data_IF_074243757931
#
_entry.id   IF_074243757931
#
_cell.length_a   1.000
_cell.length_b   1.000
_cell.length_c   1.000
_cell.angle_alpha   90.00
_cell.angle_beta   90.00
_cell.angle_gamma   90.00
#
_symmetry.space_group_name_H-M   'P 1'
#
loop_
_entity.id
_entity.type
_entity.pdbx_description
1 polymer ?
#
# COMPACT_ATOMS: atom_id res chain seq x y z
N UNK A 1 15.29 52.55 -45.48
CA UNK A 1 16.29 50.99 -45.35
C UNK A 1 14.10 50.50 -44.37
N UNK A 2 13.63 49.75 -44.78
CA UNK A 2 12.57 49.63 -43.92
C UNK A 2 13.18 47.99 -43.48
N UNK A 3 12.82 47.77 -42.44
CA UNK A 3 12.81 46.34 -41.74
C UNK A 3 11.90 45.29 -42.41
N UNK A 4 11.97 44.42 -42.56
CA UNK A 4 11.29 43.10 -43.51
C UNK A 4 10.86 42.46 -41.99
N UNK A 5 9.31 42.86 -42.29
CA UNK A 5 7.97 42.14 -41.14
C UNK A 5 8.44 40.34 -41.61
N UNK A 6 9.10 39.92 -40.47
CA UNK A 6 8.76 38.51 -40.35
C UNK A 6 7.65 37.81 -40.41
N UNK A 7 7.60 36.75 -41.33
CA UNK A 7 6.45 36.03 -41.61
C UNK A 7 5.38 35.58 -40.64
N UNK A 8 4.36 35.76 -39.86
CA UNK A 8 3.18 35.50 -38.60
C UNK A 8 3.41 33.76 -38.97
N UNK A 9 3.81 33.07 -39.89
CA UNK A 9 3.59 32.00 -40.27
C UNK A 9 4.88 30.82 -39.59
N UNK A 10 5.92 31.64 -38.93
CA UNK A 10 6.82 30.85 -38.20
C UNK A 10 6.62 30.78 -36.92
N UNK A 11 5.77 32.22 -36.24
CA UNK A 11 5.61 31.91 -34.97
C UNK A 11 4.85 30.61 -34.55
N UNK A 12 3.94 30.43 -35.64
CA UNK A 12 2.41 29.75 -35.22
C UNK A 12 3.42 28.28 -34.95
N UNK A 13 4.37 27.63 -35.54
CA UNK A 13 5.26 26.23 -35.67
C UNK A 13 5.74 26.03 -34.57
N UNK A 14 6.19 27.01 -33.85
CA UNK A 14 6.88 26.81 -32.86
C UNK A 14 5.94 27.12 -31.46
N UNK A 15 4.81 26.75 -31.11
CA UNK A 15 3.93 26.52 -30.38
C UNK A 15 3.63 25.12 -30.05
N UNK A 16 3.15 24.36 -31.30
CA UNK A 16 2.85 23.54 -30.97
C UNK A 16 3.49 22.19 -30.40
N UNK A 17 4.93 22.23 -30.29
CA UNK A 17 5.83 21.62 -29.59
C UNK A 17 5.74 21.66 -27.83
N UNK A 18 5.09 22.46 -27.54
CA UNK A 18 4.97 22.25 -26.30
C UNK A 18 3.81 22.38 -25.00
N UNK A 19 2.26 22.17 -25.94
CA UNK A 19 1.30 21.87 -25.74
C UNK A 19 1.57 20.64 -24.56
N UNK A 20 1.29 21.25 -23.53
CA UNK A 20 0.88 20.01 -22.07
C UNK A 20 0.42 19.05 -22.75
N UNK A 21 1.12 17.64 -22.70
CA UNK A 21 0.20 16.48 -23.20
C UNK A 21 -1.02 16.45 -22.39
N UNK A 22 -2.17 16.49 -23.19
CA UNK A 22 -3.29 16.45 -21.86
C UNK A 22 -3.83 14.93 -21.68
N UNK A 23 -4.12 14.49 -20.57
CA UNK A 23 -4.72 13.37 -20.01
C UNK A 23 -5.59 12.39 -20.73
N UNK A 24 -5.82 11.83 -21.35
CA UNK A 24 -6.56 11.32 -22.13
C UNK A 24 -7.08 9.93 -21.52
N UNK A 25 -8.31 9.42 -22.00
CA UNK A 25 -8.79 8.16 -21.25
C UNK A 25 -8.08 6.83 -21.52
N UNK A 26 -7.44 6.78 -22.47
CA UNK A 26 -6.38 5.44 -22.52
C UNK A 26 -5.31 6.15 -21.45
N UNK A 27 -4.65 6.90 -21.16
CA UNK A 27 -3.91 7.53 -20.88
C UNK A 27 -3.94 7.28 -18.65
N UNK A 28 -5.66 7.69 -18.46
CA UNK A 28 -5.81 7.37 -17.31
C UNK A 28 -6.07 6.22 -16.74
N UNK A 29 -6.20 5.66 -17.60
CA UNK A 29 -6.23 3.38 -17.32
C UNK A 29 -5.14 2.97 -17.16
N UNK A 30 -4.14 3.72 -18.49
CA UNK A 30 -2.33 3.34 -18.21
C UNK A 30 -2.30 3.21 -16.44
N UNK A 31 -2.06 4.51 -16.16
CA UNK A 31 -2.16 5.55 -14.81
C UNK A 31 -2.39 4.82 -13.68
N UNK A 32 -4.11 4.35 -13.98
CA UNK A 32 -4.27 3.12 -12.65
C UNK A 32 -3.84 1.91 -13.09
N UNK A 33 -3.75 1.67 -14.04
CA UNK A 33 -2.96 0.35 -13.92
C UNK A 33 -1.27 0.34 -13.49
N UNK A 34 -1.02 0.98 -13.55
CA UNK A 34 0.51 1.24 -13.35
C UNK A 34 0.59 1.32 -12.03
N UNK A 35 -0.12 2.36 -10.76
CA UNK A 35 0.00 2.36 -9.55
C UNK A 35 -1.11 1.01 -9.29
N UNK A 36 -1.80 0.22 -10.00
CA UNK A 36 -2.06 -1.45 -9.21
C UNK A 36 -1.57 -2.15 -8.92
N UNK A 37 -0.76 -1.93 -10.30
CA UNK A 37 0.68 -3.46 -10.46
C UNK A 37 1.53 -2.94 -9.48
N UNK A 38 2.01 -1.50 -9.33
CA UNK A 38 3.33 -1.37 -8.51
C UNK A 38 2.97 -1.47 -7.13
N UNK A 39 1.57 -1.04 -6.49
CA UNK A 39 1.49 -1.64 -4.97
C UNK A 39 1.22 -3.14 -4.70
N UNK A 40 0.60 -3.99 -5.70
CA UNK A 40 1.27 -5.24 -5.47
C UNK A 40 2.65 -6.05 -4.76
N UNK A 41 3.60 -5.23 -5.51
CA UNK A 41 4.93 -5.57 -4.85
C UNK A 41 5.11 -5.18 -3.06
N UNK A 42 4.12 -4.47 -2.88
CA UNK A 42 4.08 -4.40 -1.26
C UNK A 42 3.28 -5.33 -0.26
N UNK A 43 1.96 -6.12 -0.76
CA UNK A 43 1.03 -6.83 -0.22
C UNK A 43 1.58 -8.41 -0.49
N UNK A 44 2.15 -8.96 -1.57
CA UNK A 44 1.88 -9.92 -2.29
C UNK A 44 2.75 -11.07 -1.17
N UNK A 45 3.70 -10.37 -0.58
CA UNK A 45 4.46 -11.25 0.51
C UNK A 45 3.88 -11.90 1.30
N UNK A 46 2.80 -10.66 1.90
CA UNK A 46 2.06 -11.60 3.05
C UNK A 46 1.57 -13.04 2.59
N UNK A 47 1.14 -13.29 1.61
CA UNK A 47 0.15 -14.97 1.53
C UNK A 47 1.96 -15.63 0.77
N UNK A 48 2.62 -15.21 0.64
CA UNK A 48 4.05 -15.97 0.04
C UNK A 48 4.73 -16.39 1.07
N UNK A 49 4.56 -15.72 2.68
CA UNK A 49 5.46 -15.67 3.62
C UNK A 49 5.74 -17.10 3.83
N UNK A 50 5.18 -18.04 4.09
CA UNK A 50 5.14 -19.32 4.00
C UNK A 50 6.21 -20.22 3.28
N UNK A 51 6.03 -19.95 1.95
CA UNK A 51 6.63 -20.38 1.03
C UNK A 51 7.98 -20.01 0.87
N UNK A 52 8.35 -18.35 0.85
CA UNK A 52 9.48 -17.90 0.95
C UNK A 52 10.31 -18.29 2.36
N UNK A 53 9.80 -18.50 3.54
CA UNK A 53 10.69 -18.90 4.85
C UNK A 53 10.85 -20.11 4.49
N UNK A 54 10.20 -21.25 4.09
CA UNK A 54 11.21 -22.46 3.35
C UNK A 54 11.70 -23.01 2.64
N UNK A 55 11.64 -22.12 1.68
CA UNK A 55 12.58 -21.82 0.09
C UNK A 55 14.03 -21.17 0.48
N UNK A 56 14.06 -20.27 1.76
CA UNK A 56 15.08 -19.18 1.89
C UNK A 56 15.75 -19.59 3.51
N UNK A 57 15.26 -20.57 3.76
CA UNK A 57 15.25 -21.33 5.46
C UNK A 57 15.58 -20.91 6.30
N UNK A 58 14.61 -19.21 6.40
CA UNK A 58 14.57 -18.37 7.76
C UNK A 58 13.79 -19.08 8.47
N UNK A 59 13.81 -19.14 9.59
CA UNK A 59 13.52 -19.35 11.53
C UNK A 59 12.28 -18.47 11.64
N UNK A 60 11.26 -19.19 12.02
CA UNK A 60 9.78 -19.09 12.05
C UNK A 60 9.33 -17.49 12.62
N UNK A 61 10.44 -17.07 13.65
CA UNK A 61 10.29 -15.29 14.21
C UNK A 61 10.67 -14.47 13.06
N UNK A 62 11.59 -14.87 12.21
CA UNK A 62 11.75 -14.28 11.28
C UNK A 62 10.87 -14.02 9.91
N UNK A 63 9.80 -14.82 10.30
CA UNK A 63 8.87 -15.46 8.31
C UNK A 63 8.11 -14.03 8.17
N UNK A 64 8.04 -13.15 8.85
CA UNK A 64 7.73 -11.78 9.32
C UNK A 64 8.17 -10.58 8.58
N UNK A 65 9.39 -10.95 8.51
CA UNK A 65 10.67 -10.15 7.38
C UNK A 65 10.12 -10.11 6.15
N UNK A 66 9.80 -10.70 5.22
CA UNK A 66 9.46 -11.01 3.69
C UNK A 66 8.41 -9.70 3.47
N UNK A 67 7.37 -9.76 4.57
CA UNK A 67 6.39 -9.33 4.68
C UNK A 67 6.43 -7.27 5.05
N UNK A 68 7.02 -7.38 6.03
CA UNK A 68 7.35 -6.39 6.42
C UNK A 68 8.27 -5.44 5.66
N UNK A 69 9.62 -5.97 5.03
CA UNK A 69 10.77 -5.15 4.57
C UNK A 69 9.81 -4.42 3.27
N UNK A 70 9.20 -4.93 2.52
CA UNK A 70 8.68 -4.06 1.59
C UNK A 70 8.12 -2.87 1.94
N UNK A 71 7.41 -3.09 2.98
CA UNK A 71 6.35 -1.83 3.41
C UNK A 71 7.26 -0.92 4.68
N UNK A 72 7.75 -1.11 5.05
CA UNK A 72 8.84 -0.23 5.83
C UNK A 72 10.01 0.35 4.52
N UNK A 73 10.37 -0.20 3.37
CA UNK A 73 11.27 0.30 2.45
C UNK A 73 9.86 1.29 1.59
N UNK A 74 8.63 1.25 1.32
CA UNK A 74 7.90 1.90 0.64
C UNK A 74 8.02 2.82 2.06
N UNK A 75 7.78 3.08 3.44
CA UNK A 75 7.76 4.36 3.93
C UNK A 75 8.89 4.99 3.69
N UNK A 76 9.80 4.62 3.95
CA UNK A 76 11.10 4.92 3.58
C UNK A 76 11.52 5.80 2.56
N UNK A 77 11.00 5.16 1.40
CA UNK A 77 10.60 5.53 -0.27
C UNK A 77 9.99 7.33 0.07
N UNK A 78 9.03 7.17 0.84
CA UNK A 78 7.70 8.57 0.76
C UNK A 78 8.49 9.15 1.40
N UNK A 79 9.62 9.36 2.81
CA UNK A 79 10.27 10.02 3.00
C UNK A 79 11.58 10.91 2.16
N UNK A 80 12.03 9.88 1.81
CA UNK A 80 13.18 10.39 1.08
C UNK A 80 13.38 10.48 -0.72
N UNK A 81 12.75 9.71 -1.14
CA UNK A 81 12.41 10.01 -2.64
C UNK A 81 11.38 10.64 -3.19
N UNK A 82 10.06 10.44 -2.64
CA UNK A 82 9.24 11.34 -3.07
C UNK A 82 9.43 13.24 -2.74
N UNK A 83 10.25 13.61 -1.70
CA UNK A 83 10.26 14.78 -1.86
C UNK A 83 11.43 15.38 -2.87
N UNK A 84 12.11 14.33 -3.40
CA UNK A 84 13.25 14.49 -4.67
C UNK A 84 12.51 15.26 -6.16
N UNK A 85 10.88 15.03 -5.98
CA UNK A 85 9.93 15.23 -6.69
C UNK A 85 10.00 16.97 -7.03
N UNK A 86 10.16 17.76 -5.72
CA UNK A 86 10.33 19.19 -5.89
C UNK A 86 11.65 19.82 -6.06
N UNK A 87 12.81 19.04 -6.81
CA UNK A 87 14.32 19.41 -6.63
C UNK A 87 14.79 18.87 -8.18
N UNK A 88 14.25 17.69 -8.35
CA UNK A 88 14.65 17.02 -9.61
C UNK A 88 14.00 16.92 -10.74
N UNK A 89 14.10 16.44 -12.38
CA UNK A 89 12.98 16.34 -13.42
C UNK A 89 11.95 15.06 -13.00
N UNK A 90 10.98 15.55 -12.96
CA UNK A 90 9.83 14.26 -12.24
C UNK A 90 9.88 13.20 -13.00
N UNK A 91 10.12 13.08 -14.57
CA UNK A 91 9.71 12.41 -15.96
C UNK A 91 11.27 11.00 -15.30
N UNK A 92 12.28 12.04 -15.34
CA UNK A 92 13.47 11.11 -15.15
C UNK A 92 13.90 10.41 -13.59
N UNK A 93 13.01 10.89 -12.69
CA UNK A 93 12.58 10.48 -11.55
C UNK A 93 12.26 9.14 -11.45
N UNK A 94 11.10 9.46 -11.53
CA UNK A 94 9.81 8.28 -11.77
C UNK A 94 10.27 7.54 -12.38
N UNK A 95 10.92 7.09 -13.56
CA UNK A 95 11.88 6.22 -14.58
C UNK A 95 12.83 5.80 -14.01
N UNK A 96 13.50 6.28 -13.63
CA UNK A 96 15.01 6.16 -12.64
C UNK A 96 14.62 4.55 -11.64
N UNK A 97 13.77 5.58 -11.06
CA UNK A 97 12.86 4.62 -9.67
C UNK A 97 12.25 3.52 -10.21
N UNK A 98 11.50 3.54 -11.24
CA UNK A 98 11.01 2.07 -11.54
C UNK A 98 11.92 1.11 -12.15
N UNK A 99 13.01 1.42 -12.50
CA UNK A 99 14.35 1.00 -13.47
C UNK A 99 15.12 -0.13 -11.86
N UNK A 100 15.15 1.23 -11.22
CA UNK A 100 16.09 -0.03 -10.30
C UNK A 100 15.70 -0.77 -9.08
N UNK A 101 13.75 -0.12 -9.43
CA UNK A 101 12.54 -1.38 -8.77
C UNK A 101 12.44 -2.55 -9.47
N UNK A 102 12.67 -2.50 -10.77
CA UNK A 102 12.69 -3.57 -11.38
C UNK A 102 13.96 -4.73 -10.90
N UNK A 103 14.97 -3.40 -11.15
CA UNK A 103 16.49 -4.42 -10.57
C UNK A 103 16.33 -5.15 -9.47
N UNK A 104 15.79 -4.40 -8.73
CA UNK A 104 15.87 -4.97 -7.20
C UNK A 104 14.63 -6.58 -7.31
N UNK A 105 13.46 -6.22 -7.90
CA UNK A 105 12.79 -7.36 -7.94
C UNK A 105 13.09 -8.86 -8.59
N UNK A 106 14.25 -8.88 -9.38
CA UNK A 106 14.81 -9.57 -10.44
C UNK A 106 16.08 -9.82 -9.55
N UNK A 107 16.98 -9.28 -8.78
CA UNK A 107 17.31 -9.80 -7.37
C UNK A 107 16.81 -10.61 -6.52
N UNK A 108 15.92 -10.27 -6.58
CA UNK A 108 14.77 -10.76 -5.15
C UNK A 108 14.24 -12.53 -5.83
N UNK A 109 13.82 -12.31 -7.38
CA UNK A 109 13.88 -13.57 -8.16
C UNK A 109 14.90 -14.85 -7.93
N UNK A 110 16.00 -14.23 -7.96
CA UNK A 110 17.38 -14.47 -8.44
C UNK A 110 18.07 -15.28 -7.33
N UNK A 111 18.08 -14.51 -6.15
CA UNK A 111 18.84 -14.72 -5.37
C UNK A 111 18.31 -15.95 -4.50
N UNK A 112 19.33 -17.16 -3.79
CA UNK A 112 19.38 -17.76 -2.77
C UNK A 112 19.88 -17.07 -1.62
N UNK A 113 20.43 -16.26 -1.17
CA UNK A 113 20.65 -15.79 0.10
C UNK A 113 19.43 -14.66 0.38
N UNK A 114 19.27 -15.27 1.75
CA UNK A 114 17.88 -14.82 2.71
C UNK A 114 18.42 -13.27 2.80
N UNK A 115 19.68 -13.17 3.08
CA UNK A 115 20.27 -11.83 3.25
C UNK A 115 19.83 -10.63 2.22
N UNK A 116 20.20 -11.27 0.95
CA UNK A 116 20.04 -10.57 -0.49
C UNK A 116 18.90 -10.36 -0.86
N UNK A 117 18.00 -11.30 -0.48
CA UNK A 117 16.41 -11.27 -0.81
C UNK A 117 15.73 -10.02 0.17
N UNK A 118 16.28 -10.14 0.97
CA UNK A 118 15.36 -9.25 2.41
C UNK A 118 15.80 -7.59 1.95
N UNK A 119 17.08 -7.47 1.24
CA UNK A 119 17.31 -6.37 1.30
C UNK A 119 17.11 -6.09 -0.31
N UNK A 120 16.69 -6.54 -0.93
CA UNK A 120 16.56 -6.41 -2.34
C UNK A 120 14.61 -6.33 -2.16
N UNK A 121 14.07 -6.55 -1.36
CA UNK A 121 12.49 -6.26 -1.20
C UNK A 121 12.39 -5.44 -0.73
N UNK A 122 13.11 -4.76 0.02
CA UNK A 122 13.15 -3.21 1.08
C UNK A 122 13.07 -2.40 0.01
N UNK A 123 14.28 -2.75 -0.49
CA UNK A 123 14.70 -1.84 -1.55
C UNK A 123 13.44 -1.21 -3.17
N UNK A 124 13.01 -2.63 -3.34
CA UNK A 124 11.53 -2.86 -4.02
C UNK A 124 10.61 -2.21 -3.81
N UNK A 125 10.63 -2.13 -2.49
CA UNK A 125 9.49 -1.48 -1.39
C UNK A 125 9.66 0.07 -1.65
N UNK A 126 10.58 0.45 -1.35
CA UNK A 126 11.43 1.67 -1.36
C UNK A 126 10.83 2.62 -3.38
N UNK A 127 11.67 1.67 -3.94
CA UNK A 127 10.85 1.99 -4.91
C UNK A 127 9.64 2.09 -5.35
N UNK A 128 9.13 1.33 -4.65
CA UNK A 128 7.39 1.37 -5.54
C UNK A 128 6.80 2.82 -4.60
N UNK A 129 7.69 3.41 -4.51
CA UNK A 129 7.15 5.03 -3.34
C UNK A 129 6.66 5.99 -4.46
N UNK A 130 7.16 5.49 -6.02
CA UNK A 130 6.59 5.96 -7.11
C UNK A 130 5.50 6.47 -7.65
N UNK A 131 4.63 5.32 -6.98
CA UNK A 131 3.32 5.89 -6.83
C UNK A 131 2.67 6.76 -6.20
N UNK A 132 3.19 7.19 -5.25
CA UNK A 132 2.70 8.84 -5.24
C UNK A 132 3.22 9.93 -5.88
N UNK A 133 4.63 9.69 -6.45
CA UNK A 133 4.94 10.24 -7.78
C UNK A 133 3.77 10.27 -8.85
N UNK A 134 3.18 9.57 -9.72
CA UNK A 134 2.51 9.07 -10.42
C UNK A 134 1.20 9.79 -10.36
N UNK A 135 0.49 9.99 -9.10
CA UNK A 135 -0.63 10.18 -8.52
C UNK A 135 -0.70 11.92 -9.24
N UNK A 136 0.29 12.80 -8.54
CA UNK A 136 0.13 14.07 -8.57
C UNK A 136 0.29 14.71 -10.39
N UNK A 137 1.51 13.39 -11.06
CA UNK A 137 1.57 13.71 -12.14
C UNK A 137 0.23 13.63 -13.17
N UNK A 138 -0.56 12.45 -12.83
CA UNK A 138 -1.56 12.06 -13.43
C UNK A 138 -2.38 13.35 -13.38
N UNK A 139 -2.83 13.95 -12.10
CA UNK A 139 -3.70 14.85 -11.90
C UNK A 139 -2.76 16.31 -12.20
N UNK A 140 -2.13 16.73 -12.75
CA UNK A 140 -1.31 18.15 -13.71
C UNK A 140 -2.13 17.74 -14.79
N UNK A 141 -2.02 16.66 -15.58
CA UNK A 141 -1.95 16.45 -16.93
C UNK A 141 -3.51 16.84 -16.85
N UNK A 142 -4.29 16.42 -16.03
CA UNK A 142 -6.05 16.82 -16.21
C UNK A 142 -6.25 18.17 -16.42
N UNK A 143 -7.33 18.70 -17.08
CA UNK A 143 -8.00 20.23 -16.46
C UNK A 143 -8.61 20.03 -15.57
N UNK A 144 -8.38 21.73 -15.08
CA UNK A 144 -8.36 21.91 -13.19
C UNK A 144 -9.86 21.16 -13.03
N UNK A 145 -10.67 21.16 -13.69
CA UNK A 145 -12.14 20.79 -13.67
C UNK A 145 -12.28 19.41 -13.79
N UNK A 146 -11.43 18.43 -13.95
CA UNK A 146 -11.39 17.03 -13.98
C UNK A 146 -10.30 16.32 -13.05
N UNK A 147 -9.47 17.41 -11.99
CA UNK A 147 -8.69 16.59 -11.70
C UNK A 147 -8.98 15.95 -10.49
N UNK A 148 -9.38 16.14 -9.75
CA UNK A 148 -9.99 15.34 -8.73
C UNK A 148 -10.87 13.86 -9.66
N UNK A 149 -11.69 13.96 -10.22
CA UNK A 149 -12.27 12.28 -11.48
C UNK A 149 -10.61 12.03 -12.11
N UNK A 150 -9.53 12.88 -12.42
CA UNK A 150 -7.92 11.94 -12.42
C UNK A 150 -7.65 11.39 -11.57
N UNK A 151 -7.48 12.10 -10.07
CA UNK A 151 -7.00 11.66 -9.07
C UNK A 151 -8.04 9.99 -8.56
N UNK A 152 -9.18 10.25 -8.21
CA UNK A 152 -10.01 9.47 -8.29
C UNK A 152 -9.97 7.87 -9.09
N UNK A 153 -9.60 8.18 -10.32
CA UNK A 153 -10.06 7.01 -11.28
C UNK A 153 -8.44 6.25 -11.09
N UNK A 154 -7.28 7.34 -10.82
CA UNK A 154 -6.02 6.60 -10.69
C UNK A 154 -5.78 5.64 -9.09
N UNK A 155 -6.61 6.06 -8.40
CA UNK A 155 -6.47 5.54 -6.97
C UNK A 155 -7.76 4.32 -7.01
N UNK A 156 -8.89 4.19 -7.75
CA UNK A 156 -9.32 2.98 -8.32
C UNK A 156 -8.40 2.21 -9.16
N UNK A 157 -7.65 1.97 -9.42
CA UNK A 157 -6.81 1.58 -9.77
C UNK A 157 -5.55 1.01 -8.82
N UNK A 158 -5.22 1.56 -7.98
CA UNK A 158 -4.05 1.26 -6.54
C UNK A 158 -5.10 0.10 -5.53
N UNK A 159 -6.82 0.74 -5.39
CA UNK A 159 -7.24 0.03 -4.33
C UNK A 159 -7.57 -1.71 -5.08
N UNK A 160 -8.01 -1.35 -6.70
CA UNK A 160 -8.06 -3.25 -7.75
C UNK A 160 -6.64 -3.66 -7.27
N UNK A 161 -5.07 -2.69 -7.57
CA UNK A 161 -3.59 -3.35 -7.41
C UNK A 161 -3.85 -3.72 -5.88
N UNK A 162 -4.17 -3.04 -4.52
CA UNK A 162 -4.10 -3.84 -3.20
C UNK A 162 -5.31 -5.21 -3.11
N UNK A 163 -6.12 -5.11 -3.61
CA UNK A 163 -7.65 -6.63 -3.26
C UNK A 163 -6.67 -7.44 -4.10
N UNK A 164 -5.99 -7.19 -5.75
CA UNK A 164 -5.92 -8.33 -6.63
C UNK A 164 -4.05 -8.89 -6.10
N UNK A 165 -3.53 -7.93 -5.46
CA UNK A 165 -1.95 -8.61 -4.92
C UNK A 165 -1.51 -9.65 -4.13
N UNK A 166 -2.52 -9.95 -3.19
CA UNK A 166 -2.51 -11.22 -2.60
C UNK A 166 -3.34 -12.37 -3.98
N UNK A 167 -4.37 -12.62 -3.92
CA UNK A 167 -4.48 -13.72 -5.00
C UNK A 167 -3.80 -13.89 -6.30
N UNK A 168 -3.38 -13.23 -6.81
CA UNK A 168 -2.35 -13.23 -8.08
C UNK A 168 -1.02 -13.96 -7.28
N UNK A 169 -0.12 -13.39 -6.62
CA UNK A 169 0.80 -13.69 -5.96
C UNK A 169 0.46 -15.33 -5.39
N UNK A 170 -0.74 -15.55 -4.67
CA UNK A 170 -0.71 -16.63 -4.55
C UNK A 170 -1.26 -17.70 -5.63
N UNK A 171 -1.52 -17.72 -6.73
CA UNK A 171 -2.18 -18.37 -8.10
C UNK A 171 -0.68 -18.65 -8.66
N UNK A 172 -0.44 -17.28 -8.92
CA UNK A 172 1.35 -17.75 -9.72
C UNK A 172 2.06 -18.61 -8.82
N UNK A 173 2.11 -17.92 -7.13
CA UNK A 173 2.71 -19.06 -6.58
C UNK A 173 2.81 -20.50 -6.32
N UNK A 174 1.41 -20.97 -6.65
CA UNK A 174 0.88 -22.72 -6.65
C UNK A 174 1.19 -22.72 -8.42
N UNK A 175 1.38 -22.01 -9.12
CA UNK A 175 1.69 -22.74 -10.63
C UNK A 175 2.58 -22.92 -10.99
N UNK A 176 3.92 -21.79 -10.92
CA UNK A 176 5.08 -21.79 -11.43
C UNK A 176 6.49 -21.70 -10.12
N UNK A 177 5.67 -21.02 -8.92
CA UNK A 177 6.77 -20.91 -7.82
C UNK A 177 6.95 -19.70 -7.39
N UNK A 178 6.81 -18.93 -6.38
CA UNK A 178 7.10 -17.84 -5.90
C UNK A 178 7.56 -16.66 -6.43
N UNK A 179 8.90 -17.17 -6.84
CA UNK A 179 10.26 -16.44 -7.45
C UNK A 179 9.63 -15.73 -8.63
N UNK A 180 8.56 -16.32 -9.28
CA UNK A 180 7.95 -16.16 -10.99
C UNK A 180 7.30 -15.19 -10.59
N UNK A 181 6.44 -14.50 -9.47
CA UNK A 181 5.90 -13.38 -9.03
C UNK A 181 6.60 -12.00 -9.17
N UNK A 182 7.90 -12.09 -8.80
CA UNK A 182 9.10 -11.28 -8.34
C UNK A 182 9.45 -11.07 -9.91
N UNK A 183 9.59 -12.07 -10.68
CA UNK A 183 10.08 -11.64 -12.06
C UNK A 183 8.97 -11.26 -12.74
N UNK A 184 8.01 -11.53 -12.72
CA UNK A 184 6.89 -10.82 -13.62
C UNK A 184 6.89 -9.82 -13.20
N UNK A 185 6.62 -9.15 -11.75
CA UNK A 185 6.43 -8.02 -11.10
C UNK A 185 8.41 -7.22 -11.48
N UNK A 186 9.13 -7.27 -11.94
CA UNK A 186 10.87 -6.73 -12.88
C UNK A 186 9.85 -6.41 -14.11
N UNK A 187 9.76 -7.59 -14.45
CA UNK A 187 9.41 -7.07 -16.30
C UNK A 187 8.43 -6.32 -16.43
N UNK A 188 7.17 -6.14 -15.36
CA UNK A 188 6.21 -5.28 -15.79
C UNK A 188 6.45 -3.47 -15.58
N UNK A 189 7.40 -3.51 -14.22
CA UNK A 189 7.92 -2.48 -13.87
C UNK A 189 9.02 -1.71 -15.41
N UNK A 190 9.94 -2.77 -15.78
CA UNK A 190 11.11 -2.64 -16.75
C UNK A 190 9.83 -1.74 -18.14
N UNK A 191 8.89 -2.79 -18.09
CA UNK A 191 7.80 -2.36 -19.44
C UNK A 191 7.38 -0.86 -19.11
N UNK A 192 6.40 -0.70 -17.64
CA UNK A 192 6.01 0.62 -17.04
C UNK A 192 7.47 1.72 -17.28
N UNK A 193 8.44 1.40 -17.29
CA UNK A 193 9.31 2.50 -17.30
C UNK A 193 9.57 3.24 -18.54
N UNK A 194 9.67 1.90 -19.59
CA UNK A 194 9.84 2.29 -20.98
C UNK A 194 8.34 2.88 -21.24
N UNK A 195 7.60 2.64 -20.72
CA UNK A 195 5.86 3.39 -21.10
C UNK A 195 6.46 4.55 -21.15
N UNK A 196 6.35 4.89 -19.46
CA UNK A 196 6.40 6.50 -18.90
C UNK A 196 7.47 7.29 -18.99
N UNK A 197 8.40 6.92 -19.88
CA UNK A 197 9.71 7.35 -20.04
C UNK A 197 8.79 8.13 -21.70
N UNK A 198 8.61 7.42 -22.64
CA UNK A 198 7.74 7.95 -23.82
C UNK A 198 6.87 9.09 -23.64
N UNK A 199 5.74 8.50 -22.12
CA UNK A 199 4.22 9.07 -22.53
C UNK A 199 4.54 10.28 -21.38
N UNK A 200 5.26 10.25 -20.22
CA UNK A 200 5.46 11.51 -19.51
C UNK A 200 5.94 12.84 -19.56
N UNK A 201 5.54 14.11 -19.49
CA UNK A 201 5.75 15.35 -19.38
C UNK A 201 6.99 15.30 -19.41
N UNK A 202 8.03 16.30 -19.65
CA UNK A 202 9.24 16.74 -19.23
C UNK A 202 8.98 17.73 -17.63
N UNK A 203 9.46 17.54 -16.64
CA UNK A 203 8.47 18.76 -15.98
C UNK A 203 10.02 18.89 -14.98
N UNK A 204 10.05 20.19 -14.37
CA UNK A 204 11.63 20.70 -13.64
C UNK A 204 10.20 21.58 -12.82
N UNK A 205 10.99 21.48 -11.12
CA UNK A 205 10.38 22.01 -10.06
C UNK A 205 10.69 23.75 -10.13
N UNK A 206 9.46 24.62 -10.16
CA UNK A 206 9.69 26.20 -10.67
C UNK A 206 10.74 26.58 -9.53
N UNK A 207 10.15 26.24 -8.44
CA UNK A 207 11.28 26.69 -7.26
C UNK A 207 11.89 25.62 -6.13
N UNK A 208 13.37 25.76 -6.75
CA UNK A 208 14.19 24.56 -6.02
C UNK A 208 14.70 24.29 -5.00
N UNK A 209 13.79 24.25 -3.70
CA UNK A 209 14.56 24.16 -2.56
C UNK A 209 15.52 23.12 -2.07
N UNK A 210 16.40 23.79 -0.75
CA UNK A 210 17.05 22.39 -0.46
C UNK A 210 16.97 21.16 0.12
N UNK A 211 16.94 20.00 -0.25
CA UNK A 211 16.95 18.72 0.23
C UNK A 211 16.47 18.71 1.71
N UNK A 212 17.98 19.53 2.35
CA UNK A 212 17.47 18.88 4.42
C UNK A 212 16.57 19.94 4.47
N UNK A 213 16.37 21.17 3.65
CA UNK A 213 15.14 22.28 4.26
C UNK A 213 13.57 21.09 3.91
N UNK A 214 13.38 20.32 2.95
CA UNK A 214 12.84 19.50 2.84
C UNK A 214 12.32 18.55 4.15
N UNK A 215 12.98 18.01 4.19
CA UNK A 215 13.15 16.88 5.07
C UNK A 215 12.70 17.42 6.71
N UNK A 216 13.28 18.57 7.11
CA UNK A 216 13.19 19.00 7.98
C UNK A 216 11.42 19.87 8.26
N UNK A 217 11.19 20.05 7.10
CA UNK A 217 9.37 20.10 6.91
C UNK A 217 8.68 19.04 7.15
N UNK A 218 9.07 18.08 6.57
CA UNK A 218 8.10 17.14 7.12
C UNK A 218 8.03 16.90 8.31
N UNK A 219 9.76 16.83 9.20
CA UNK A 219 9.80 16.49 10.83
C UNK A 219 9.43 17.55 10.97
N UNK A 220 8.88 18.72 11.62
CA UNK A 220 7.72 19.59 11.70
C UNK A 220 7.14 19.71 11.53
N UNK A 221 5.97 18.90 10.60
CA UNK A 221 5.04 18.84 10.19
C UNK A 221 4.62 17.80 11.12
N UNK A 222 5.54 15.99 11.19
CA UNK A 222 4.96 15.08 12.02
C UNK A 222 5.06 15.50 13.70
N UNK A 223 5.87 16.62 13.87
CA UNK A 223 5.88 17.08 15.76
C UNK A 223 4.76 18.20 15.82
N UNK A 224 4.37 19.35 15.02
CA UNK A 224 3.84 19.89 15.45
C UNK A 224 2.15 20.14 15.17
N UNK A 225 1.91 18.96 14.21
CA UNK A 225 0.39 19.09 13.98
C UNK A 225 -0.59 17.83 14.33
N UNK A 226 -0.96 18.13 15.78
CA UNK A 226 -1.77 17.29 16.31
C UNK A 226 -2.97 16.51 15.61
N UNK A 227 -2.99 16.82 14.57
CA UNK A 227 -4.11 16.33 14.08
C UNK A 227 -3.23 15.17 12.74
N UNK A 228 -2.62 15.42 12.53
CA UNK A 228 -1.68 14.03 11.71
C UNK A 228 -1.30 13.44 12.71
N UNK A 229 -0.77 13.59 13.88
CA UNK A 229 0.12 12.62 14.70
C UNK A 229 -1.12 11.60 15.35
N UNK A 230 -2.52 12.30 15.28
CA UNK A 230 -3.30 11.53 16.15
C UNK A 230 -4.14 10.81 15.20
N UNK A 231 -4.45 10.98 13.90
CA UNK A 231 -4.82 10.26 12.08
C UNK A 231 -3.73 9.14 11.72
N UNK A 232 -2.51 9.64 12.09
CA UNK A 232 -1.57 8.99 10.76
C UNK A 232 -1.06 7.74 12.68
N UNK A 233 -1.14 7.84 13.89
CA UNK A 233 -1.06 6.88 14.53
C UNK A 233 -2.19 5.89 14.47
N UNK A 234 -3.47 6.48 14.66
CA UNK A 234 -4.32 5.51 14.37
C UNK A 234 -4.36 4.73 13.32
N UNK A 235 -4.28 5.19 12.05
CA UNK A 235 -3.82 3.96 10.93
C UNK A 235 -2.64 3.65 11.16
N UNK A 236 -1.63 4.03 11.85
CA UNK A 236 -0.83 2.57 11.62
C UNK A 236 -1.09 1.52 12.64
N UNK A 237 -1.51 2.27 13.96
CA UNK A 237 -1.88 0.88 15.01
C UNK A 237 -2.93 -0.10 14.02
N UNK A 238 -4.25 0.40 13.65
CA UNK A 238 -5.22 -0.44 12.28
C UNK A 238 -4.48 -1.11 11.45
N UNK A 239 -3.59 -0.80 10.52
CA UNK A 239 -2.80 -1.09 9.58
C UNK A 239 -1.60 -1.97 10.20
N UNK A 240 -1.16 -2.40 11.73
CA UNK A 240 -0.39 -3.06 12.10
C UNK A 240 -1.28 -4.57 12.59
N UNK A 241 -2.53 -4.00 13.12
CA UNK A 241 -2.95 -5.12 13.34
C UNK A 241 -3.63 -6.32 11.98
N UNK A 242 -4.08 -5.48 10.67
CA UNK A 242 -4.54 -5.74 9.61
C UNK A 242 -2.90 -6.54 8.91
N UNK A 243 -1.83 -6.25 9.23
CA UNK A 243 -0.60 -7.15 8.88
C UNK A 243 -0.77 -7.83 9.36
N UNK A 244 -0.62 -7.77 10.75
CA UNK A 244 -0.19 -9.16 11.68
C UNK A 244 -0.90 -10.13 10.88
N UNK A 245 -2.56 -10.18 11.28
CA UNK A 245 -3.26 -11.17 10.10
C UNK A 245 -2.61 -11.65 9.00
N UNK A 246 -2.62 -10.56 7.96
CA UNK A 246 -2.73 -11.06 6.58
C UNK A 246 -1.24 -11.54 6.13
N UNK A 247 -0.03 -11.67 7.27
CA UNK A 247 1.16 -11.92 6.99
C UNK A 247 1.31 -13.54 7.65
N UNK A 248 0.52 -13.91 8.51
CA UNK A 248 0.04 -15.02 9.20
C UNK A 248 -0.60 -16.25 8.28
N UNK A 249 -2.04 -15.46 8.30
CA UNK A 249 -2.89 -16.47 7.54
C UNK A 249 -2.65 -17.60 6.80
N UNK A 250 -1.82 -17.59 5.46
CA UNK A 250 -1.59 -18.24 4.58
C UNK A 250 -0.56 -19.26 5.79
N UNK A 251 0.28 -18.88 6.15
CA UNK A 251 0.56 -20.22 7.59
C UNK A 251 -0.52 -21.06 8.39
N UNK A 252 -1.27 -20.23 9.15
CA UNK A 252 -2.81 -21.02 9.57
C UNK A 252 -3.36 -21.58 8.50
N UNK A 253 -3.76 -21.47 7.27
CA UNK A 253 -4.80 -21.85 6.34
C UNK A 253 -4.30 -23.39 5.68
N UNK A 254 -2.73 -23.55 5.41
CA UNK A 254 -2.53 -24.76 5.40
C UNK A 254 -1.72 -25.48 6.17
N UNK A 255 -2.15 -25.62 7.34
CA UNK A 255 -2.67 -26.27 8.58
C UNK A 255 -3.72 -26.86 8.85
N UNK A 256 -3.66 -28.61 9.38
CA UNK A 256 -5.05 -28.80 9.87
C UNK A 256 -5.66 -27.87 10.83
N UNK A 257 -7.60 -28.12 10.53
CA UNK A 257 -7.88 -28.65 9.99
C UNK A 257 -8.38 -28.50 8.50
N UNK A 258 -7.66 -26.75 8.12
CA UNK A 258 -8.14 -26.38 6.90
C UNK A 258 -7.01 -26.78 5.41
N UNK A 259 -5.68 -27.30 5.69
CA UNK A 259 -5.42 -27.92 4.74
C UNK A 259 -4.96 -27.51 3.48
N UNK A 260 -5.23 -25.85 3.09
CA UNK A 260 -5.53 -25.15 1.73
C UNK A 260 -4.08 -25.22 1.44
N UNK A 261 -4.42 -25.71 -0.37
CA UNK A 261 -3.09 -25.26 -1.30
C UNK A 261 -3.20 -23.92 -1.62
N UNK A 262 -2.65 -23.68 -2.48
CA UNK A 262 -2.33 -21.94 -2.96
C UNK A 262 -3.64 -21.23 -3.62
N UNK A 263 -4.47 -22.29 -4.30
CA UNK A 263 -5.55 -21.83 -4.92
C UNK A 263 -6.61 -21.41 -3.67
N UNK A 264 -7.23 -21.85 -2.96
CA UNK A 264 -7.52 -22.05 -1.80
C UNK A 264 -7.04 -21.00 -1.00
N UNK A 265 -5.80 -20.35 -0.95
CA UNK A 265 -4.93 -19.25 -0.29
C UNK A 265 -5.81 -18.33 -1.14
N UNK A 266 -5.35 -18.38 -2.27
CA UNK A 266 -6.04 -16.81 -3.08
C UNK A 266 -7.29 -16.64 -3.63
N UNK A 267 -8.25 -17.80 -3.59
CA UNK A 267 -10.04 -17.38 -2.72
C UNK A 267 -10.38 -16.75 -1.90
N UNK A 268 -9.29 -16.99 -0.68
CA UNK A 268 -9.67 -16.50 0.80
C UNK A 268 -9.20 -15.65 0.58
N UNK A 269 -8.25 -14.90 0.04
CA UNK A 269 -7.56 -13.45 0.14
C UNK A 269 -8.97 -12.80 -0.58
N UNK A 270 -9.81 -13.12 -1.24
CA UNK A 270 -11.07 -12.37 -2.33
C UNK A 270 -11.45 -11.79 -0.69
N UNK A 271 -11.38 -12.32 0.41
CA UNK A 271 -11.94 -11.93 1.58
C UNK A 271 -11.61 -9.91 2.12
N UNK A 272 -10.37 -9.93 1.26
CA UNK A 272 -10.56 -8.62 1.11
C UNK A 272 -10.85 -7.82 0.30
N UNK A 273 -11.88 -7.74 -0.76
CA UNK A 273 -12.74 -7.13 -1.45
C UNK A 273 -13.81 -6.57 -0.53
N UNK A 274 -13.76 -6.48 0.83
CA UNK A 274 -15.02 -5.98 1.44
C UNK A 274 -14.72 -4.30 1.91
N UNK A 275 -12.95 -4.02 1.60
CA UNK A 275 -12.89 -3.08 1.99
C UNK A 275 -13.24 -2.38 0.60
N UNK A 276 -13.21 -2.06 -0.44
CA UNK A 276 -13.71 -1.68 -1.66
C UNK A 276 -15.29 -1.12 -1.52
N UNK A 277 -15.99 -1.72 -1.25
CA UNK A 277 -17.46 -1.93 -1.10
C UNK A 277 -17.44 -0.65 0.50
N UNK A 278 -16.36 -0.79 0.94
CA UNK A 278 -16.76 0.01 2.70
C UNK A 278 -16.18 1.93 2.23
N UNK A 279 -15.52 1.56 1.01
CA UNK A 279 -14.45 3.17 1.06
C UNK A 279 -15.45 3.81 0.96
N UNK A 280 -16.89 4.25 -0.24
CA UNK A 280 -17.47 5.36 -0.29
C UNK A 280 -18.51 5.10 0.81
N UNK A 281 -18.79 4.26 1.47
CA UNK A 281 -19.82 4.37 2.87
C UNK A 281 -18.67 5.30 3.99
N UNK A 282 -17.40 5.25 3.76
CA UNK A 282 -16.31 5.76 5.22
C UNK A 282 -16.94 7.08 4.41
N UNK A 283 -16.84 7.43 3.23
CA UNK A 283 -16.50 8.84 2.80
C UNK A 283 -18.23 9.53 3.07
N UNK A 284 -19.16 8.80 2.34
CA UNK A 284 -20.74 9.22 3.02
C UNK A 284 -20.54 10.00 4.70
N UNK A 285 -20.26 8.99 5.26
CA UNK A 285 -20.41 9.20 6.78
C UNK A 285 -19.20 10.37 7.25
N UNK A 286 -18.23 10.33 6.48
CA UNK A 286 -18.07 11.54 7.07
C UNK A 286 -18.16 13.07 6.27
N UNK A 287 -19.25 13.49 5.40
CA UNK A 287 -19.81 14.14 4.72
C UNK A 287 -21.13 14.53 5.77
N UNK A 288 -21.21 13.63 6.54
CA UNK A 288 -22.55 14.14 7.55
C UNK A 288 -21.67 14.25 8.66
N UNK A 289 -20.53 14.25 9.20
CA UNK A 289 -20.03 14.63 9.68
C UNK A 289 -19.80 13.24 11.19
N UNK A 290 -19.62 11.96 10.72
CA UNK A 290 -19.91 11.12 11.36
C UNK A 290 -18.56 10.41 11.93
N UNK A 291 -17.84 11.17 11.65
CA UNK A 291 -16.34 10.69 11.49
C UNK A 291 -16.02 9.40 12.80
N UNK A 292 -16.06 10.55 14.07
CA UNK A 292 -15.62 9.70 15.64
C UNK A 292 -16.90 8.56 15.37
N UNK A 293 -18.00 8.83 15.26
CA UNK A 293 -18.14 7.42 15.41
C UNK A 293 -18.27 6.19 14.26
N UNK A 294 -17.54 6.34 12.89
CA UNK A 294 -17.63 5.14 12.19
C UNK A 294 -16.14 4.95 12.42
N UNK A 295 -15.31 5.61 13.18
CA UNK A 295 -13.71 5.29 13.27
C UNK A 295 -14.01 4.37 14.79
N UNK A 296 -14.80 4.63 15.85
CA UNK A 296 -15.22 3.94 17.05
C UNK A 296 -15.94 2.43 16.47
N UNK A 297 -16.79 2.44 15.14
CA UNK A 297 -17.99 1.59 14.99
C UNK A 297 -16.79 0.94 14.17
N UNK A 298 -15.72 0.62 13.41
CA UNK A 298 -14.37 0.36 12.66
C UNK A 298 -13.43 -0.51 13.49
N UNK A 299 -13.30 -0.01 14.60
CA UNK A 299 -12.12 -0.31 15.73
C UNK A 299 -12.44 -1.45 16.31
N UNK A 300 -14.46 -1.37 16.61
CA UNK A 300 -15.12 -2.51 17.42
C UNK A 300 -15.30 -3.38 16.55
N UNK A 301 -15.72 -3.18 15.48
CA UNK A 301 -15.47 -3.92 14.23
C UNK A 301 -14.60 -5.23 14.07
N UNK A 302 -12.83 -4.29 14.38
CA UNK A 302 -11.86 -5.31 14.15
C UNK A 302 -12.08 -6.12 15.33
N UNK A 303 -12.09 -5.22 16.58
CA UNK A 303 -11.90 -6.23 17.83
C UNK A 303 -12.53 -7.70 18.10
N UNK A 304 -13.94 -7.19 17.55
CA UNK A 304 -15.03 -8.41 17.50
C UNK A 304 -14.42 -9.71 16.53
N UNK A 305 -13.88 -8.96 15.40
CA UNK A 305 -13.14 -10.03 14.71
C UNK A 305 -12.04 -10.98 14.58
N UNK A 306 -11.07 -10.11 15.21
CA UNK A 306 -9.76 -10.96 15.89
C UNK A 306 -10.71 -12.11 16.46
N UNK A 307 -11.32 -11.38 17.83
CA UNK A 307 -11.78 -12.31 18.75
C UNK A 307 -12.37 -13.67 18.03
N UNK A 308 -13.01 -13.47 16.87
CA UNK A 308 -14.06 -14.74 16.07
C UNK A 308 -13.11 -15.54 15.27
N UNK A 309 -11.95 -14.29 14.63
CA UNK A 309 -10.72 -14.93 14.03
C UNK A 309 -9.77 -16.08 14.63
N UNK A 310 -10.10 -16.00 16.60
CA UNK A 310 -8.95 -16.65 17.36
C UNK A 310 -9.70 -17.68 17.38
N UNK A 311 -11.37 -17.32 18.16
CA UNK A 311 -12.36 -18.17 18.00
C UNK A 311 -11.68 -19.30 17.10
N UNK A 312 -12.40 -19.46 15.73
CA UNK A 312 -12.44 -20.07 14.32
C UNK A 312 -10.67 -21.17 14.30
N UNK A 313 -9.68 -20.25 14.38
CA UNK A 313 -8.36 -20.56 14.02
C UNK A 313 -7.42 -20.88 14.87
N UNK A 314 -7.94 -20.30 16.38
CA UNK A 314 -6.79 -21.12 17.79
C UNK A 314 -7.89 -22.07 18.42
N UNK A 315 -8.81 -21.91 18.12
CA UNK A 315 -9.72 -22.80 19.10
C UNK A 315 -10.19 -22.26 20.36
N UNK A 316 -10.57 -20.86 20.48
CA UNK A 316 -10.35 -19.90 22.01
C UNK A 316 -12.15 -20.45 22.08
N UNK A 317 -12.23 -20.88 23.66
CA UNK A 317 -13.87 -20.61 24.11
C UNK A 317 -13.97 -22.42 23.57
N UNK A 318 -13.48 -23.48 23.51
CA UNK A 318 -13.42 -24.72 23.33
C UNK A 318 -13.87 -24.95 21.77
N UNK A 319 -13.64 -24.46 21.13
CA UNK A 319 -14.29 -24.03 19.40
C UNK A 319 -13.07 -25.28 18.76
N UNK A 320 -14.16 -26.26 18.55
CA UNK A 320 -13.37 -26.90 17.34
C UNK A 320 -13.71 -26.97 16.11
N UNK A 321 -12.52 -26.53 15.26
CA UNK A 321 -12.53 -25.92 13.68
C UNK A 321 -12.78 -27.70 13.46
N UNK A 322 -11.74 -28.31 13.18
CA UNK A 322 -12.39 -29.95 12.90
C UNK A 322 -13.73 -30.50 12.75
N UNK A 323 -14.65 -30.54 13.64
CA UNK A 323 -15.79 -30.03 13.91
C UNK A 323 -16.79 -29.46 13.49
N UNK A 324 -16.25 -28.69 12.94
CA UNK A 324 -17.12 -27.43 12.19
C UNK A 324 -16.14 -26.54 11.46
N UNK A 325 -15.70 -27.07 10.26
CA UNK A 325 -14.81 -26.47 9.79
C UNK A 325 -15.25 -25.68 8.71
N UNK A 326 -16.71 -26.20 8.14
CA UNK A 326 -17.37 -24.88 6.72
C UNK A 326 -17.32 -23.81 7.77
N UNK A 327 -18.22 -23.74 9.34
CA UNK A 327 -18.44 -22.77 9.80
C UNK A 327 -16.72 -21.78 10.46
N UNK A 328 -15.76 -22.71 10.86
CA UNK A 328 -14.31 -22.37 10.78
C UNK A 328 -13.95 -21.53 9.80
N UNK A 329 -14.06 -21.88 8.60
CA UNK A 329 -13.78 -21.07 7.73
C UNK A 329 -14.72 -19.41 7.13
N UNK A 330 -16.05 -19.54 7.35
CA UNK A 330 -16.83 -18.57 7.47
C UNK A 330 -16.51 -17.37 7.96
N UNK A 331 -16.03 -17.64 9.57
CA UNK A 331 -15.48 -17.06 10.40
C UNK A 331 -14.28 -16.16 10.39
N UNK A 332 -13.70 -16.99 9.59
CA UNK A 332 -12.48 -16.16 8.99
C UNK A 332 -12.32 -15.40 7.92
N UNK A 333 -12.95 -15.61 6.92
CA UNK A 333 -13.64 -14.95 5.86
C UNK A 333 -14.39 -13.76 6.33
N UNK A 334 -14.92 -13.79 6.83
CA UNK A 334 -16.34 -12.92 7.52
C UNK A 334 -15.20 -12.22 8.94
N UNK A 335 -14.34 -12.47 9.19
CA UNK A 335 -13.17 -11.90 10.03
C UNK A 335 -12.25 -10.88 9.17
N UNK A 336 -11.74 -11.90 8.28
CA UNK A 336 -10.86 -10.76 7.09
C UNK A 336 -11.50 -9.84 6.44
N UNK A 337 -13.14 -10.06 6.11
CA UNK A 337 -13.57 -8.95 5.31
C UNK A 337 -13.86 -7.74 6.51
N UNK A 338 -14.28 -8.11 7.53
CA UNK A 338 -14.59 -6.97 9.09
C UNK A 338 -13.17 -6.61 9.14
N UNK A 339 -11.93 -6.81 8.90
CA UNK A 339 -10.79 -6.42 9.48
C UNK A 339 -10.48 -5.71 8.40
N UNK A 340 -10.23 -5.44 7.12
CA UNK A 340 -10.57 -4.66 5.66
C UNK A 340 -11.30 -3.99 6.11
N UNK A 341 -12.76 -4.06 6.05
CA UNK A 341 -13.57 -2.70 6.35
C UNK A 341 -13.04 -1.71 7.41
N UNK A 342 -12.80 -2.09 8.40
CA UNK A 342 -12.25 -1.12 9.64
C UNK A 342 -10.72 -0.66 9.08
N UNK A 343 -9.60 -1.17 8.67
CA UNK A 343 -8.99 -0.75 8.13
C UNK A 343 -9.22 0.60 6.93
N UNK A 344 -9.99 0.62 5.93
CA UNK A 344 -10.42 1.12 5.00
C UNK A 344 -11.00 2.44 5.35
N UNK A 345 -11.84 2.14 6.75
CA UNK A 345 -13.05 2.96 7.28
C UNK A 345 -11.87 4.12 7.58
N UNK A 346 -10.77 3.76 8.82
CA UNK A 346 -9.77 4.23 9.70
C UNK A 346 -9.21 5.35 8.81
N UNK A 347 -8.57 4.86 7.35
CA UNK A 347 -7.73 5.11 6.49
C UNK A 347 -8.46 6.26 5.44
N UNK A 348 -9.35 6.41 4.93
CA UNK A 348 -10.64 7.07 4.44
C UNK A 348 -10.30 8.39 4.90
N UNK A 349 -11.42 8.05 6.37
CA UNK A 349 -11.79 9.14 7.43
C UNK A 349 -10.30 10.14 7.74
N UNK A 350 -8.93 9.16 8.45
CA UNK A 350 -7.95 10.00 8.46
C UNK A 350 -7.51 10.75 7.36
N UNK A 351 -7.62 10.28 6.13
CA UNK A 351 -6.97 11.04 5.42
C UNK A 351 -8.13 12.47 4.48
N UNK A 352 -9.31 11.91 5.32
CA UNK A 352 -10.03 13.30 4.75
C UNK A 352 -9.18 14.51 5.90
N UNK A 353 -9.63 14.05 7.03
CA UNK A 353 -9.05 14.72 8.15
C UNK A 353 -7.56 15.60 7.39
N UNK A 354 -6.68 14.74 7.10
CA UNK A 354 -5.34 15.17 6.52
C UNK A 354 -5.45 16.31 5.31
N UNK A 355 -6.60 15.92 4.28
CA UNK A 355 -6.56 17.04 3.34
C UNK A 355 -7.64 18.12 3.59
N UNK A 356 -7.99 18.39 4.68
CA UNK A 356 -8.69 19.63 4.83
C UNK A 356 -8.14 20.32 6.36
N UNK A 357 -6.68 20.41 6.14
CA UNK A 357 -5.57 20.90 7.02
C UNK A 357 -4.97 22.35 6.13
N UNK A 358 -4.11 21.97 5.32
CA UNK A 358 -3.29 22.93 4.43
C UNK A 358 -2.96 22.41 2.87
N UNK A 359 -4.04 23.34 2.67
CA UNK A 359 -3.42 23.16 0.69
C UNK A 359 -2.31 23.00 0.35
N UNK A 360 -1.29 24.06 0.45
CA UNK A 360 0.23 23.85 0.87
C UNK A 360 0.82 23.02 0.90
N UNK A 361 0.22 22.46 2.39
CA UNK A 361 1.16 21.34 2.97
C UNK A 361 0.71 20.35 2.51
N UNK A 362 -0.20 19.83 1.54
CA UNK A 362 -1.14 18.35 1.23
C UNK A 362 -0.67 17.57 0.87
N UNK A 363 0.23 17.42 0.26
CA UNK A 363 1.41 16.49 -0.26
C UNK A 363 2.15 16.41 1.02
N UNK A 364 2.64 16.59 1.77
CA UNK A 364 3.88 16.65 2.58
C UNK A 364 3.06 15.96 4.03
N UNK A 365 1.97 16.82 4.32
CA UNK A 365 1.35 15.66 5.05
C UNK A 365 0.07 14.27 4.54
N UNK A 366 -0.28 13.82 3.26
CA UNK A 366 -0.61 12.99 2.69
C UNK A 366 0.74 11.61 2.90
N UNK A 367 1.97 12.64 2.19
CA UNK A 367 2.97 11.33 2.73
C UNK A 367 3.70 10.82 3.91
N UNK A 368 3.23 11.84 4.28
CA UNK A 368 3.49 11.64 6.43
C UNK A 368 2.55 10.55 6.63
N UNK A 369 1.32 11.02 6.61
CA UNK A 369 0.53 9.49 6.72
C UNK A 369 0.23 8.61 6.63
N UNK A 370 0.74 8.00 5.28
CA UNK A 370 0.79 6.85 4.61
C UNK A 370 2.00 6.37 4.75
N UNK A 371 3.59 7.48 5.04
CA UNK A 371 4.96 6.52 5.91
C UNK A 371 4.24 6.02 7.18
N UNK A 372 3.92 6.78 7.79
CA UNK A 372 3.39 6.32 9.35
C UNK A 372 2.09 5.34 9.51
N UNK A 373 1.25 5.17 8.21
CA UNK A 373 0.43 4.23 8.19
C UNK A 373 1.24 2.46 7.88
N UNK A 374 2.70 2.94 6.85
CA UNK A 374 3.35 1.88 6.60
C UNK A 374 3.51 1.35 7.25
N UNK A 375 4.85 2.25 8.52
CA UNK A 375 5.13 1.92 9.76
C UNK A 375 4.50 0.93 10.82
N UNK A 376 3.24 1.15 10.66
CA UNK A 376 2.19 0.61 11.55
C UNK A 376 2.02 -0.84 10.78
N UNK A 377 2.17 -1.12 9.35
CA UNK A 377 1.75 -2.37 8.74
C UNK A 377 3.31 -3.48 8.64
N UNK A 378 4.03 -2.46 8.77
CA UNK A 378 5.39 -3.59 8.83
C UNK A 378 5.77 -3.60 10.23
N UNK A 379 5.54 -2.98 11.65
CA UNK A 379 5.75 -3.53 12.99
C UNK A 379 4.84 -4.91 13.02
N UNK A 380 3.35 -4.39 12.70
CA UNK A 380 2.40 -5.87 12.65
C UNK A 380 3.02 -7.20 11.66
N UNK A 381 3.61 -6.95 10.87
CA UNK A 381 3.84 -7.47 9.94
C UNK A 381 4.99 -8.82 10.59
N UNK A 382 6.25 -7.75 10.94
CA UNK A 382 7.30 -8.26 12.03
C UNK A 382 6.68 -9.21 13.45
N UNK A 383 6.21 -8.63 13.86
CA UNK A 383 5.61 -9.25 15.31
C UNK A 383 5.02 -10.13 15.13
N UNK A 384 4.32 -10.43 13.85
CA UNK A 384 2.93 -11.34 13.54
C UNK A 384 4.24 -12.88 13.43
N UNK A 385 5.50 -12.56 12.61
CA UNK A 385 6.26 -14.08 12.57
C UNK A 385 7.12 -14.37 14.20
N UNK A 386 7.10 -13.51 14.97
CA UNK A 386 7.42 -13.90 16.13
C UNK A 386 6.81 -14.01 17.46
N UNK A 387 5.04 -13.61 17.06
CA UNK A 387 4.18 -13.84 17.86
C UNK A 387 3.55 -15.32 17.02
N UNK A 388 3.85 -15.75 16.17
CA UNK A 388 3.24 -17.47 15.25
C UNK A 388 4.52 -18.38 16.19
N UNK A 389 5.84 -17.47 16.13
CA UNK A 389 6.89 -18.64 16.72
C UNK A 389 6.69 -19.03 18.17
N UNK A 390 6.17 -17.99 18.99
CA UNK A 390 5.94 -18.27 20.38
C UNK A 390 4.55 -19.13 20.87
N UNK A 391 3.38 -18.48 20.20
CA UNK A 391 2.19 -18.86 20.55
C UNK A 391 0.79 -19.51 19.41
N UNK A 392 1.93 -19.51 18.18
CA UNK A 392 0.77 -19.90 17.23
C UNK A 392 0.31 -18.75 16.33
N UNK A 393 -1.04 -19.07 16.14
CA UNK A 393 -2.17 -18.18 15.49
C UNK A 393 -2.83 -17.65 16.88
N UNK A 394 -2.98 -18.03 18.36
CA UNK A 394 -3.54 -17.56 18.81
C UNK A 394 -2.55 -16.02 19.50
N UNK A 395 -0.95 -16.30 19.07
CA UNK A 395 0.03 -14.96 19.54
C UNK A 395 -0.73 -14.30 17.93
N UNK A 396 -0.89 -14.66 17.15
CA UNK A 396 -1.12 -13.40 15.88
C UNK A 396 -2.22 -12.78 16.01
N UNK A 397 -3.16 -13.63 16.52
CA UNK A 397 -4.76 -12.64 16.60
C UNK A 397 -4.61 -12.22 18.07
N UNK A 398 -3.60 -12.39 19.19
CA UNK A 398 -3.10 -11.23 20.35
C UNK A 398 -2.69 -10.04 20.06
N UNK A 399 -1.40 -10.34 19.37
CA UNK A 399 -0.92 -9.33 18.81
C UNK A 399 -1.53 -8.30 17.84
N UNK A 400 -2.79 -8.57 16.79
CA UNK A 400 -3.64 -8.15 15.83
C UNK A 400 -4.75 -7.06 17.06
N UNK A 401 -5.24 -8.19 17.77
CA UNK A 401 -6.18 -7.48 19.21
C UNK A 401 -5.38 -6.23 19.64
N UNK A 402 -4.18 -6.21 20.01
CA UNK A 402 -3.19 -5.40 21.20
C UNK A 402 -3.03 -4.06 19.64
N UNK A 403 -2.77 -4.17 19.02
CA UNK A 403 -2.99 -2.91 17.81
C UNK A 403 -4.40 -2.32 17.72
N UNK A 404 -5.14 -3.37 17.52
CA UNK A 404 -6.23 -2.62 17.11
C UNK A 404 -7.12 -1.51 18.69
N UNK A 405 -6.85 -2.26 19.68
CA UNK A 405 -7.35 -1.88 20.78
C UNK A 405 -6.86 -0.81 21.01
N UNK A 406 -4.94 -0.75 20.90
CA UNK A 406 -4.79 0.58 21.55
C UNK A 406 -5.10 1.78 19.93
N UNK A 407 -5.87 1.42 19.51
CA UNK A 407 -6.05 2.44 17.89
C UNK A 407 -7.61 2.85 18.65
N UNK A 408 -8.51 2.17 19.04
CA UNK A 408 -9.61 2.09 19.81
C UNK A 408 -9.49 3.09 20.97
N UNK A 409 -8.49 2.50 21.96
CA UNK A 409 -8.23 3.62 23.36
C UNK A 409 -7.77 5.27 22.62
N UNK A 410 -7.27 5.20 21.87
CA UNK A 410 -6.43 6.50 20.75
C UNK A 410 -7.67 7.32 20.80
N UNK A 411 -8.79 6.65 20.20
CA UNK A 411 -10.29 7.64 19.48
C UNK A 411 -10.89 7.66 20.98
N UNK A 412 -10.85 7.13 22.14
CA UNK A 412 -11.56 7.23 23.28
C UNK A 412 -10.83 8.84 23.60
N UNK A 413 -10.04 8.80 23.67
CA UNK A 413 -8.98 10.05 24.77
C UNK A 413 -9.71 11.17 23.35
N UNK A 414 -9.87 12.30 24.19
CA UNK A 414 -10.22 13.37 23.04
C UNK A 414 -8.82 14.27 23.02
#
# INVERSE_FOLDING_TARGET
MIPSAESPARAIATQDADSPRRLTGPLTVFFATAVGVIVMNLFAAQTLTGAISRSLHLAPEFAGLAAMLPQLGYAVGLVLLVPLCDLLENRRLIVRTLVLGAGFLAIAMLTQSRVLFLIAVFLAGAASSVIQMLVPMAASMAPESHRGRAVGNVMSGLMLGILLSRPAASLIAGSVGWRAFYGLAAVINALLAIVLYVKLPVRMPLNPTRYPALLYSLWTLLRTEPVLQRNAASAALVMGGFSAFWTAISLRLVQPPFSFDMKGIALFALAGAAGAVVTPLAGRAGDRGWDRKSLLAGHLTMLIALVAIGVAGAGWGGFSASAHPVLAVAMLVAGAAALDAGVVTDQTLGRRAINLMDAAARGRLNGLFVGVFFVGGASGAAMSGAAWAIAGWSGVCVVGFVFTALAFVLRLIR
#
